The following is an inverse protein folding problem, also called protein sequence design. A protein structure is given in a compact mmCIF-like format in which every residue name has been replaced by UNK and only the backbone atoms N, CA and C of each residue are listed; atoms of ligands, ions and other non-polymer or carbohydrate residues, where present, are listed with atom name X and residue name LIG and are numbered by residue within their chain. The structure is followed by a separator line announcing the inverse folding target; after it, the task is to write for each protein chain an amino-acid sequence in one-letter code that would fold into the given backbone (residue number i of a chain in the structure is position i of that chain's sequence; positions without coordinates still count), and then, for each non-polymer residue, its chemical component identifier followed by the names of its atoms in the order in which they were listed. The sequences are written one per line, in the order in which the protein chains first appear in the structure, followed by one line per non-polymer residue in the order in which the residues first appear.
data_IF_426771988926
#
_entry.id   IF_426771988926
#
_cell.length_a   1.000
_cell.length_b   1.000
_cell.length_c   1.000
_cell.angle_alpha   90.00
_cell.angle_beta   90.00
_cell.angle_gamma   90.00
#
_symmetry.space_group_name_H-M   'P 1'
#
loop_
_entity.id
_entity.type
_entity.pdbx_description
1 polymer ?
#
# COMPACT_ATOMS: atom_id res chain seq x y z
N UNK A 1 15.24 -0.90 -4.74
CA UNK A 1 13.78 -1.00 -4.87
C UNK A 1 13.04 -0.32 -5.56
N UNK A 2 11.92 -1.17 -6.38
CA UNK A 2 10.88 -0.42 -7.20
C UNK A 2 9.73 0.14 -6.60
N UNK A 3 8.91 1.12 -6.73
CA UNK A 3 7.69 1.30 -6.54
C UNK A 3 6.65 1.89 -7.16
N UNK A 4 5.99 1.56 -7.37
CA UNK A 4 4.78 1.23 -8.12
C UNK A 4 3.91 2.64 -7.41
N UNK A 5 3.11 4.05 -8.29
CA UNK A 5 2.36 5.13 -7.84
C UNK A 5 1.02 4.81 -8.71
N UNK A 6 0.21 4.74 -7.71
CA UNK A 6 -1.17 4.92 -8.24
C UNK A 6 -2.26 6.58 -7.51
N UNK A 7 -2.10 7.34 -8.18
CA UNK A 7 -2.41 8.51 -8.00
C UNK A 7 -2.99 9.53 -9.57
N UNK A 8 -4.24 9.87 -9.47
CA UNK A 8 -4.52 10.91 -10.09
C UNK A 8 -4.46 11.82 -10.42
N UNK A 9 -4.44 12.70 -9.03
CA UNK A 9 -3.62 13.84 -8.80
C UNK A 9 -2.38 14.21 -9.06
N UNK A 10 -1.96 15.07 -10.02
CA UNK A 10 -0.91 14.62 -10.34
C UNK A 10 0.04 15.59 -9.46
N UNK A 11 -0.47 16.54 -8.66
CA UNK A 11 0.69 17.69 -7.49
C UNK A 11 1.00 16.54 -6.65
N UNK A 12 0.02 16.15 -6.27
CA UNK A 12 0.38 14.66 -4.76
C UNK A 12 1.38 13.57 -5.88
N UNK A 13 1.14 13.18 -6.85
CA UNK A 13 1.77 12.41 -7.51
C UNK A 13 3.30 12.68 -7.63
N UNK A 14 3.40 14.17 -8.27
CA UNK A 14 4.90 14.63 -8.14
C UNK A 14 5.86 15.02 -6.71
N UNK A 15 5.10 14.98 -5.68
CA UNK A 15 5.25 15.06 -4.36
C UNK A 15 5.94 13.62 -3.89
N UNK A 16 5.16 12.58 -4.21
CA UNK A 16 5.64 11.35 -4.16
C UNK A 16 6.36 11.04 -4.87
N UNK A 17 6.64 10.91 -5.75
CA UNK A 17 7.99 11.02 -6.77
C UNK A 17 9.03 11.92 -6.48
N UNK A 18 9.07 12.68 -6.38
CA UNK A 18 10.45 13.82 -5.37
C UNK A 18 10.53 12.87 -3.92
N UNK A 19 10.03 12.55 -3.40
CA UNK A 19 10.30 11.73 -1.91
C UNK A 19 11.09 10.53 -2.43
N UNK A 20 10.54 9.97 -3.38
CA UNK A 20 11.25 8.74 -3.34
C UNK A 20 12.47 8.42 -4.47
N UNK A 21 12.76 9.80 -5.64
CA UNK A 21 13.31 10.10 -5.73
C UNK A 21 14.86 10.31 -5.05
N UNK A 22 14.90 11.32 -4.20
CA UNK A 22 15.62 12.36 -2.93
C UNK A 22 16.39 10.90 -2.49
N UNK A 23 15.22 9.78 -2.22
CA UNK A 23 15.53 8.79 -1.42
C UNK A 23 15.95 7.60 -2.01
N UNK A 24 16.47 7.51 -3.14
CA UNK A 24 16.75 6.25 -4.22
C UNK A 24 16.05 5.34 -4.88
N UNK A 25 15.02 5.62 -4.33
CA UNK A 25 13.41 4.84 -4.85
C UNK A 25 13.33 5.25 -6.10
N UNK A 26 13.57 4.20 -7.13
CA UNK A 26 13.22 3.78 -8.92
C UNK A 26 11.64 3.71 -8.22
N UNK A 27 10.89 4.82 -9.45
CA UNK A 27 9.45 4.55 -9.51
C UNK A 27 8.72 4.64 -10.55
N UNK A 28 7.73 4.26 -10.89
CA UNK A 28 6.61 4.46 -12.03
C UNK A 28 5.52 4.55 -11.74
N UNK A 29 4.63 5.80 -11.93
CA UNK A 29 3.33 6.73 -12.09
C UNK A 29 2.06 6.45 -12.95
N UNK A 30 1.25 5.35 -12.42
CA UNK A 30 0.10 5.45 -13.07
C UNK A 30 -1.47 6.31 -12.72
N UNK A 31 -2.23 6.73 -13.51
CA UNK A 31 -2.97 7.55 -13.37
C UNK A 31 -4.81 6.65 -13.12
N UNK A 32 -4.80 5.40 -13.85
CA UNK A 32 -5.66 4.69 -14.04
C UNK A 32 -5.26 3.65 -13.38
N UNK A 33 -6.83 2.50 -12.39
CA UNK A 33 -6.62 1.44 -12.20
C UNK A 33 -6.63 0.24 -12.69
N UNK A 34 -7.00 0.44 -13.88
CA UNK A 34 -7.04 -0.40 -14.96
C UNK A 34 -5.46 -1.35 -15.75
N UNK A 35 -4.92 -0.18 -15.83
CA UNK A 35 -3.43 -0.19 -15.88
C UNK A 35 -2.31 -0.63 -15.10
N UNK A 36 -2.80 -0.14 -14.02
CA UNK A 36 -1.94 -1.56 -12.70
C UNK A 36 -2.60 -2.39 -12.57
N UNK A 37 -3.78 -2.64 -13.11
CA UNK A 37 -4.45 -4.15 -12.38
C UNK A 37 -3.99 -5.37 -13.77
N UNK A 38 -3.70 -4.25 -15.07
CA UNK A 38 -3.00 -5.27 -16.59
C UNK A 38 -1.38 -5.26 -15.70
N UNK A 39 -1.08 -4.76 -15.59
CA UNK A 39 0.46 -4.32 -15.50
C UNK A 39 1.30 -4.49 -14.48
N UNK A 40 0.51 -4.84 -13.31
CA UNK A 40 1.80 -5.24 -11.72
C UNK A 40 2.11 -6.50 -11.70
N UNK A 41 1.81 -7.77 -12.28
CA UNK A 41 2.05 -8.91 -12.62
C UNK A 41 3.83 -9.15 -13.46
N UNK A 42 3.71 -8.29 -14.08
CA UNK A 42 4.75 -8.14 -14.82
C UNK A 42 5.91 -6.78 -14.22
N UNK A 43 5.23 -5.99 -13.94
CA UNK A 43 6.28 -4.88 -13.36
C UNK A 43 6.60 -5.49 -11.83
N UNK A 44 5.80 -6.26 -10.90
CA UNK A 44 6.55 -6.70 -10.06
C UNK A 44 7.30 -5.56 -8.84
N UNK A 45 6.55 -4.85 -8.50
CA UNK A 45 7.14 -3.80 -7.49
C UNK A 45 6.91 -4.30 -6.23
N UNK A 46 8.12 -3.61 -5.61
CA UNK A 46 8.23 -3.92 -4.31
C UNK A 46 7.65 -3.27 -3.05
N UNK A 47 6.69 -2.11 -3.78
CA UNK A 47 5.26 -1.09 -3.15
C UNK A 47 5.03 -0.50 -3.82
N UNK A 48 3.66 -0.71 -3.88
CA UNK A 48 2.03 -0.36 -4.62
C UNK A 48 1.81 1.17 -3.51
N UNK A 49 1.70 2.16 -3.99
CA UNK A 49 1.49 3.54 -3.17
C UNK A 49 -0.06 3.69 -3.62
N UNK A 50 -1.58 4.06 -3.11
CA UNK A 50 -2.03 4.06 -3.60
C UNK A 50 -2.56 5.57 -2.74
N UNK A 51 -3.32 6.53 -3.72
CA UNK A 51 -4.10 7.50 -2.63
C UNK A 51 -5.36 7.41 -3.18
N UNK A 52 -6.29 7.41 -1.63
CA UNK A 52 -7.56 6.55 -1.05
C UNK A 52 -8.41 7.24 -1.68
N UNK A 53 -8.53 8.28 -2.05
CA UNK A 53 -9.51 9.16 -2.26
C UNK A 53 -9.45 9.32 -3.55
N UNK A 54 -8.39 8.60 -4.60
CA UNK A 54 -8.79 8.59 -6.00
C UNK A 54 -9.59 7.64 -6.78
N UNK A 55 -9.51 6.34 -5.77
CA UNK A 55 -9.48 5.02 -6.03
C UNK A 55 -10.60 4.35 -4.93
N UNK A 56 -11.59 4.90 -4.10
CA UNK A 56 -11.66 4.06 -2.75
C UNK A 56 -12.45 2.60 -3.23
N UNK A 57 -13.03 2.90 -4.64
CA UNK A 57 -13.42 0.84 -4.89
C UNK A 57 -12.62 0.25 -5.34
N UNK A 58 -11.10 0.50 -6.17
CA UNK A 58 -10.23 -0.11 -6.02
C UNK A 58 -9.40 -0.92 -5.45
N UNK A 59 -8.72 0.11 -4.59
CA UNK A 59 -8.12 0.15 -3.66
C UNK A 59 -8.22 -1.80 -3.08
N UNK A 60 -9.58 -1.67 -2.30
CA UNK A 60 -9.46 -3.57 -2.00
C UNK A 60 -9.59 -4.38 -3.34
N UNK A 61 -9.59 -4.41 -4.26
CA UNK A 61 -9.69 -5.09 -5.69
C UNK A 61 -7.89 -5.27 -5.97
N UNK A 62 -7.15 -4.34 -5.98
CA UNK A 62 -5.89 -4.31 -6.42
C UNK A 62 -5.13 -4.77 -4.77
N UNK A 63 -5.25 -4.84 -3.43
CA UNK A 63 -5.24 -5.38 -2.46
C UNK A 63 -5.25 -6.92 -2.51
N UNK A 64 -6.23 -7.63 -2.80
CA UNK A 64 -6.35 -9.21 -3.26
C UNK A 64 -5.98 -9.48 -4.24
N UNK A 65 -5.53 -8.77 -4.97
CA UNK A 65 -4.52 -9.07 -6.17
C UNK A 65 -3.38 -9.05 -5.65
N UNK A 66 -2.94 -8.19 -5.30
CA UNK A 66 -1.51 -8.27 -4.37
C UNK A 66 -1.12 -8.86 -3.66
N UNK A 67 -2.16 -9.48 -2.90
CA UNK A 67 -2.00 -10.70 -1.29
C UNK A 67 -1.86 -11.81 -1.80
N UNK A 68 -3.03 -12.10 -3.16
CA UNK A 68 -3.20 -13.56 -3.41
C UNK A 68 -2.77 -14.01 -4.54
N UNK A 69 -2.05 -12.89 -5.62
CA UNK A 69 -0.85 -13.42 -6.30
C UNK A 69 0.59 -14.11 -5.72
N UNK A 70 0.93 -14.97 -6.21
CA UNK A 70 2.29 -15.54 -5.90
C UNK A 70 3.46 -14.52 -6.68
N UNK A 71 2.82 -13.82 -7.81
CA UNK A 71 4.45 -13.49 -8.74
C UNK A 71 4.16 -11.50 -7.88
N UNK A 72 3.21 -11.25 -6.66
CA UNK A 72 3.45 -9.95 -5.85
C UNK A 72 3.49 -10.60 -4.19
N UNK A 73 3.90 -11.47 -3.49
CA UNK A 73 3.73 -11.40 -2.55
C UNK A 73 4.99 -10.81 -2.03
N UNK A 74 5.89 -10.07 -2.33
CA UNK A 74 6.82 -9.51 -1.91
C UNK A 74 5.91 -8.07 -1.77
N UNK A 75 5.13 -7.80 -2.94
CA UNK A 75 4.91 -6.56 -3.07
C UNK A 75 3.87 -5.63 -1.66
N UNK A 76 4.73 -4.77 -0.96
CA UNK A 76 4.21 -4.17 0.06
C UNK A 76 2.76 -2.97 -0.48
N UNK A 77 1.80 -2.57 0.13
CA UNK A 77 0.85 -1.83 -0.38
C UNK A 77 0.73 -0.80 1.08
N UNK A 78 1.49 0.38 0.41
CA UNK A 78 0.88 1.61 1.19
C UNK A 78 -0.07 2.74 0.64
N UNK A 79 -1.30 3.32 1.44
CA UNK A 79 -2.44 3.74 1.28
C UNK A 79 -2.42 5.38 1.96
N UNK A 80 -1.82 6.32 1.17
CA UNK A 80 -2.06 7.51 1.30
C UNK A 80 -3.26 7.79 1.75
N UNK A 81 -4.28 8.33 2.68
CA UNK A 81 -5.73 8.58 3.22
C UNK A 81 -5.87 8.56 4.43
N UNK A 82 -7.35 8.81 5.19
CA UNK A 82 -7.31 8.66 6.61
C UNK A 82 -8.13 7.14 6.77
N UNK A 83 -8.88 6.92 5.53
CA UNK A 83 -10.70 5.72 5.99
C UNK A 83 -9.61 4.41 5.24
N UNK A 84 -8.43 3.75 5.84
CA UNK A 84 -8.10 2.48 5.50
C UNK A 84 -9.16 1.60 5.86
N UNK A 85 -9.49 0.68 4.94
CA UNK A 85 -10.57 -0.60 5.37
C UNK A 85 -9.78 -1.83 6.20
N UNK A 86 -10.22 -2.18 7.78
CA UNK A 86 -9.34 -2.74 8.87
C UNK A 86 -8.50 -3.68 8.21
N UNK A 87 -9.73 -4.68 7.19
CA UNK A 87 -9.43 -5.64 6.45
C UNK A 87 -7.83 -5.90 5.85
N UNK A 88 -7.29 -4.23 5.08
CA UNK A 88 -6.34 -4.45 4.05
C UNK A 88 -5.28 -4.27 5.28
N UNK A 89 -4.37 -5.34 5.39
CA UNK A 89 -2.80 -5.40 5.70
C UNK A 89 -1.93 -4.31 4.30
N UNK A 90 -2.30 -3.06 5.29
CA UNK A 90 -1.54 -2.22 4.66
C UNK A 90 -0.85 -1.17 5.20
N UNK A 91 -0.02 -0.33 4.65
CA UNK A 91 1.07 0.72 5.68
C UNK A 91 0.03 2.10 5.05
N UNK A 92 -0.32 3.06 6.14
CA UNK A 92 -0.96 3.99 6.00
C UNK A 92 -0.18 5.56 6.23
N UNK A 93 -0.24 6.24 5.79
CA UNK A 93 -0.01 7.72 5.57
C UNK A 93 -1.26 8.47 5.32
N UNK A 94 -1.48 9.75 5.86
CA UNK A 94 -2.49 10.71 6.03
C UNK A 94 -1.89 11.58 5.01
N UNK A 95 -2.67 12.31 4.46
CA UNK A 95 -1.86 13.24 3.00
C UNK A 95 -1.81 14.69 3.66
N UNK A 96 -1.94 15.06 5.25
CA UNK A 96 -1.39 15.89 5.88
C UNK A 96 0.17 15.73 6.37
N UNK A 97 0.32 14.59 6.92
CA UNK A 97 1.59 14.07 6.83
C UNK A 97 2.57 14.00 5.85
N UNK A 98 1.79 13.18 4.62
CA UNK A 98 2.82 13.44 3.37
C UNK A 98 3.37 14.80 3.10
N UNK A 99 2.10 15.95 3.29
CA UNK A 99 2.31 17.41 2.90
C UNK A 99 3.53 17.98 3.47
N UNK A 100 3.68 17.83 5.17
CA UNK A 100 4.09 18.41 6.49
C UNK A 100 5.84 17.73 5.97
N UNK A 101 6.19 16.78 5.64
CA UNK A 101 6.84 15.99 6.07
C UNK A 101 7.57 15.16 4.45
N UNK A 102 8.29 15.35 3.65
CA UNK A 102 8.32 14.95 2.57
C UNK A 102 8.63 13.50 2.67
N UNK A 103 9.93 13.58 3.79
CA UNK A 103 10.29 12.25 3.72
C UNK A 103 10.08 11.49 4.53
N UNK A 104 8.40 11.67 5.34
CA UNK A 104 7.84 10.26 5.71
C UNK A 104 7.20 9.29 5.17
N UNK A 105 7.13 9.69 3.50
CA UNK A 105 6.62 8.09 2.93
C UNK A 105 7.95 7.29 2.32
N UNK A 106 9.23 7.90 2.44
CA UNK A 106 10.18 6.87 1.84
C UNK A 106 10.54 5.97 3.27
N UNK A 107 10.73 7.21 4.78
CA UNK A 107 10.72 6.54 5.96
C UNK A 107 9.66 5.11 6.27
N UNK A 108 8.76 5.67 6.13
CA UNK A 108 7.71 4.50 5.78
C UNK A 108 8.07 3.30 4.90
N UNK A 109 8.38 3.35 3.99
CA UNK A 109 8.60 2.51 2.45
C UNK A 109 10.08 1.38 3.25
N UNK A 110 10.81 1.90 3.82
CA UNK A 110 12.17 1.70 4.13
C UNK A 110 12.02 0.78 5.94
N UNK A 111 10.61 1.15 6.51
CA UNK A 111 10.69 1.11 8.17
C UNK A 111 9.61 -0.36 8.17
N UNK A 112 9.97 -0.96 7.14
CA UNK A 112 9.64 -2.77 7.13
C UNK A 112 7.87 -2.89 8.02
N UNK A 113 7.55 -1.59 8.48
CA UNK A 113 6.61 -1.36 9.97
C UNK A 113 4.81 -2.00 9.35
N UNK A 114 5.15 -3.33 9.73
CA UNK A 114 3.58 -4.21 9.33
C UNK A 114 2.69 -3.24 10.38
N UNK A 115 1.86 -2.71 10.05
CA UNK A 115 0.50 -1.76 10.60
C UNK A 115 0.14 -2.96 11.02
N UNK A 116 -0.30 -2.70 12.50
CA UNK A 116 -0.39 -3.73 13.70
C UNK A 116 -1.76 -4.42 13.07
N UNK A 117 -1.42 -5.76 12.36
CA UNK A 117 -2.55 -6.73 12.55
C UNK A 117 -3.11 -6.75 13.25
N UNK A 118 -4.79 -6.64 12.77
CA UNK A 118 -5.39 -7.41 13.67
C UNK A 118 -5.19 -8.59 14.34
N UNK A 119 -4.81 -8.50 16.02
CA UNK A 119 -4.35 -10.21 16.89
C UNK A 119 -5.70 -10.95 15.96
N UNK A 120 -5.90 -11.79 15.65
CA UNK A 120 -6.74 -12.93 15.32
C UNK A 120 -7.52 -13.04 16.39
N UNK A 121 -9.13 -12.88 15.52
CA UNK A 121 -10.57 -12.38 15.83
C UNK A 121 -10.12 -13.25 17.38
N UNK A 122 -10.58 -12.47 18.48
CA UNK A 122 -10.90 -13.49 19.56
C UNK A 122 -11.53 -14.76 19.48
N UNK A 123 -12.36 -14.79 19.01
CA UNK A 123 -13.14 -16.16 18.68
C UNK A 123 -12.62 -17.16 18.53
N UNK A 124 -11.86 -16.47 17.18
CA UNK A 124 -10.95 -18.01 16.21
C UNK A 124 -9.87 -18.50 17.48
N UNK A 125 -9.22 -17.84 17.83
CA UNK A 125 -8.18 -18.12 18.73
C UNK A 125 -9.21 -18.95 20.01
N UNK A 126 -10.07 -18.47 20.76
CA UNK A 126 -10.54 -19.17 21.58
C UNK A 126 -11.05 -20.78 21.30
N UNK A 127 -11.96 -20.33 19.55
CA UNK A 127 -12.33 -22.15 19.33
C UNK A 127 -11.07 -22.73 18.82
N UNK A 128 -9.68 -22.53 18.46
CA UNK A 128 -8.51 -22.96 18.18
C UNK A 128 -8.41 -23.90 19.41
N UNK A 129 -8.25 -23.05 20.41
CA UNK A 129 -7.71 -23.39 21.83
C UNK A 129 -8.68 -24.88 22.56
N UNK A 130 -10.03 -24.54 22.49
CA UNK A 130 -11.20 -25.77 22.65
C UNK A 130 -11.31 -26.75 22.04
N UNK A 131 -10.33 -26.87 20.44
CA UNK A 131 -10.16 -28.06 19.62
C UNK A 131 -9.29 -28.87 20.47
N UNK A 132 -8.41 -28.17 21.28
CA UNK A 132 -6.99 -28.83 21.52
C UNK A 132 -7.03 -29.28 22.71
N UNK A 133 -7.90 -29.24 23.49
CA UNK A 133 -8.38 -29.90 24.75
C UNK A 133 -9.44 -31.07 24.66
#
# INVERSE_FOLDING_TARGET
MFALILIEDTSVADLVLRDLQESGISAISYRDPIKVIDHIAEIKPDVLIIRQKDFPLHIPLIAAMVRFSESLQRCRIVVIGDEVPSFMQCWQITEEKLQKDASSLARLVFSGAVSPGHRGSRLVAKAQRMVKE
#
